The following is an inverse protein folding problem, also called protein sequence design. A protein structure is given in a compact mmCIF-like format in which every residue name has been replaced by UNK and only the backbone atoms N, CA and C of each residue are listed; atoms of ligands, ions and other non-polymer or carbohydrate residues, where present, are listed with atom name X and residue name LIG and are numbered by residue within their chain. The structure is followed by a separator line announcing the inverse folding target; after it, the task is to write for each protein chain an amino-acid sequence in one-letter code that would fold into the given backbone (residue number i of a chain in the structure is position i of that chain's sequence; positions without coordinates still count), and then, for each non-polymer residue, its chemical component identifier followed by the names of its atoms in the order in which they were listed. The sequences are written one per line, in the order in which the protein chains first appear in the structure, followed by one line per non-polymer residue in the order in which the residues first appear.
data_IF_259220247360
#
_entry.id   IF_259220247360
#
_cell.length_a   1.000
_cell.length_b   1.000
_cell.length_c   1.000
_cell.angle_alpha   90.00
_cell.angle_beta   90.00
_cell.angle_gamma   90.00
#
_symmetry.space_group_name_H-M   'P 1'
#
loop_
_entity.id
_entity.type
_entity.pdbx_description
1 polymer ?
#
# COMPACT_ATOMS: atom_id res chain seq x y z
N UNK A 1 6.47 -6.98 -0.68
CA UNK A 1 8.08 -6.33 -0.12
C UNK A 1 7.85 -5.06 -0.33
N UNK A 2 7.47 -4.00 -1.86
CA UNK A 2 7.68 -2.71 -1.87
C UNK A 2 7.53 -1.86 -1.03
N UNK A 3 5.75 -1.71 -1.07
CA UNK A 3 5.12 -1.66 0.30
C UNK A 3 5.82 -1.23 1.81
N UNK A 4 6.02 -2.46 2.41
CA UNK A 4 6.78 -2.77 3.15
C UNK A 4 7.88 -1.87 3.22
N UNK A 5 9.09 -1.94 2.14
CA UNK A 5 10.12 -1.10 2.49
C UNK A 5 10.09 0.37 2.53
N UNK A 6 9.28 0.48 1.36
CA UNK A 6 8.99 1.76 1.53
C UNK A 6 7.96 2.64 2.95
N UNK A 7 7.97 2.22 3.45
CA UNK A 7 6.83 2.16 4.96
C UNK A 7 8.10 2.88 6.21
N UNK A 8 9.41 1.58 5.78
CA UNK A 8 10.25 1.48 6.66
C UNK A 8 11.37 2.86 6.48
N UNK A 9 11.32 3.18 5.37
CA UNK A 9 12.12 4.38 5.05
C UNK A 9 11.09 5.48 5.37
N UNK A 10 9.74 5.68 5.61
CA UNK A 10 9.53 7.23 6.09
C UNK A 10 9.31 6.60 7.18
N UNK A 11 9.39 5.40 8.21
CA UNK A 11 10.06 5.49 9.10
C UNK A 11 11.17 5.96 9.90
N UNK A 12 11.63 5.79 8.93
CA UNK A 12 13.47 6.26 9.42
C UNK A 12 13.72 7.31 8.85
N UNK A 13 12.82 7.85 7.68
CA UNK A 13 13.25 9.72 7.34
C UNK A 13 12.74 10.46 8.61
N UNK A 14 11.18 9.56 9.41
CA UNK A 14 10.20 10.93 9.86
C UNK A 14 9.94 10.43 11.42
N UNK A 15 10.30 9.20 11.79
CA UNK A 15 10.25 8.40 12.98
C UNK A 15 8.56 7.62 13.26
N UNK A 16 7.90 8.41 11.93
CA UNK A 16 6.44 7.51 11.83
C UNK A 16 6.03 6.01 12.25
N UNK A 17 5.60 5.63 13.28
CA UNK A 17 6.00 4.02 12.85
C UNK A 17 5.17 3.10 11.75
N UNK A 18 5.63 1.76 11.60
CA UNK A 18 5.19 1.05 10.72
C UNK A 18 3.90 0.67 10.72
N UNK A 19 3.72 0.41 12.40
CA UNK A 19 2.66 0.16 12.74
C UNK A 19 1.72 1.11 13.32
N UNK A 20 0.48 1.80 13.19
CA UNK A 20 0.49 3.08 13.45
C UNK A 20 -0.99 2.91 14.47
N UNK A 21 -1.07 3.56 15.49
CA UNK A 21 -2.65 3.41 15.93
C UNK A 21 -3.51 4.07 15.43
N UNK A 22 -4.95 3.83 15.54
CA UNK A 22 -5.75 4.65 14.59
C UNK A 22 -5.77 6.12 14.55
N UNK A 23 -5.54 6.54 15.90
CA UNK A 23 -5.37 7.55 16.18
C UNK A 23 -4.38 8.84 15.41
N UNK A 24 -3.43 8.33 14.83
CA UNK A 24 -2.38 9.05 14.03
C UNK A 24 -2.60 9.40 13.05
N UNK A 25 -3.89 8.88 12.50
CA UNK A 25 -4.60 8.72 11.20
C UNK A 25 -5.86 9.20 11.53
N UNK A 26 -6.40 8.84 12.16
CA UNK A 26 -7.93 9.75 12.49
C UNK A 26 -8.24 10.34 13.93
N UNK A 27 -7.55 11.04 14.42
CA UNK A 27 -7.56 11.85 15.83
C UNK A 27 -8.82 12.34 16.17
N UNK A 28 -9.61 13.23 15.00
CA UNK A 28 -10.84 13.59 15.64
C UNK A 28 -11.98 12.25 16.03
N UNK A 29 -12.07 11.25 15.49
CA UNK A 29 -12.91 9.99 15.09
C UNK A 29 -12.53 9.38 16.54
N UNK A 30 -13.59 9.58 17.82
CA UNK A 30 -13.26 8.92 19.03
C UNK A 30 -13.58 7.55 18.86
N UNK A 31 -14.26 6.68 18.33
CA UNK A 31 -13.89 5.81 18.22
C UNK A 31 -12.48 5.43 17.50
N UNK A 32 -12.11 5.71 16.94
CA UNK A 32 -10.51 5.01 16.12
C UNK A 32 -9.69 5.56 16.94
N UNK A 33 -9.89 6.50 18.18
CA UNK A 33 -8.40 6.56 19.66
C UNK A 33 -9.09 5.92 20.16
N UNK A 34 -10.14 5.09 20.60
CA UNK A 34 -10.21 4.47 21.59
C UNK A 34 -9.60 2.83 21.22
N UNK A 35 -9.32 2.58 20.06
CA UNK A 35 -9.17 0.93 19.49
C UNK A 35 -8.01 1.05 20.02
N UNK A 36 -7.21 -0.28 20.32
CA UNK A 36 -6.62 -0.46 20.83
C UNK A 36 -5.93 -2.12 20.54
N UNK A 37 -6.97 -2.62 20.30
CA UNK A 37 -7.30 -3.91 18.72
C UNK A 37 -7.13 -4.23 17.59
N UNK A 38 -6.76 -3.02 16.65
CA UNK A 38 -6.83 -2.81 15.52
C UNK A 38 -5.56 -1.86 14.95
N UNK A 39 -5.04 -1.77 14.11
CA UNK A 39 -3.88 -0.92 13.47
C UNK A 39 -3.86 -0.52 12.19
N UNK A 40 -3.39 0.83 11.71
CA UNK A 40 -2.54 1.02 10.54
C UNK A 40 -1.17 0.32 10.00
N UNK A 41 -1.17 -0.58 9.62
CA UNK A 41 -0.09 -0.49 8.43
C UNK A 41 0.44 -0.05 7.48
N UNK A 42 1.30 0.82 7.82
CA UNK A 42 1.29 2.27 6.76
C UNK A 42 0.33 3.10 6.90
N UNK A 43 0.03 4.16 5.98
CA UNK A 43 -0.74 4.83 5.70
C UNK A 43 -2.29 4.39 5.41
N UNK A 44 -1.87 3.01 4.53
CA UNK A 44 -3.03 2.46 3.63
C UNK A 44 -3.90 1.55 4.25
N UNK A 45 -3.55 0.69 5.13
CA UNK A 45 -3.72 -0.52 5.62
C UNK A 45 -4.35 -0.78 6.67
N UNK A 46 -5.26 -1.32 7.15
CA UNK A 46 -6.60 -1.51 8.44
C UNK A 46 -5.83 -3.09 8.37
N UNK A 47 -5.24 -3.04 9.94
CA UNK A 47 -5.33 -4.35 9.71
C UNK A 47 -6.07 -4.91 10.99
N UNK A 48 -6.96 -5.84 11.67
CA UNK A 48 -7.57 -6.18 12.82
C UNK A 48 -7.13 -7.57 12.97
N UNK A 49 -5.95 -8.07 13.73
CA UNK A 49 -5.46 -9.18 13.92
C UNK A 49 -6.72 -10.36 14.93
N UNK A 50 -6.50 -11.34 14.48
CA UNK A 50 -7.16 -12.41 15.76
C UNK A 50 -6.71 -13.11 16.27
N UNK A 51 -6.98 -12.29 17.98
CA UNK A 51 -6.14 -12.80 18.77
C UNK A 51 -6.75 -14.29 19.61
N UNK A 52 -8.20 -14.33 19.82
CA UNK A 52 -8.64 -15.14 20.38
C UNK A 52 -8.48 -16.51 19.51
N UNK A 53 -8.02 -17.99 20.24
CA UNK A 53 -8.03 -19.05 19.85
C UNK A 53 -9.66 -19.53 19.67
N UNK A 54 -9.58 -20.00 18.42
CA UNK A 54 -11.17 -20.93 18.16
C UNK A 54 -12.55 -19.85 17.55
N UNK A 55 -12.00 -18.60 17.87
CA UNK A 55 -13.34 -17.75 17.09
C UNK A 55 -13.55 -18.07 15.48
N UNK A 56 -14.58 -18.00 14.70
CA UNK A 56 -15.13 -17.91 14.06
C UNK A 56 -15.09 -16.54 12.74
N UNK A 57 -15.35 -15.42 14.29
CA UNK A 57 -15.62 -14.24 13.54
C UNK A 57 -14.72 -12.92 14.12
N UNK A 58 -14.25 -11.77 13.80
CA UNK A 58 -13.71 -10.95 14.29
C UNK A 58 -14.51 -9.60 13.81
N UNK A 59 -14.76 -9.01 15.20
CA UNK A 59 -15.30 -7.41 15.21
C UNK A 59 -14.41 -6.37 15.02
N UNK A 60 -14.44 -5.54 14.46
CA UNK A 60 -13.89 -4.38 14.02
C UNK A 60 -14.09 -3.31 13.24
N UNK A 61 -13.46 -2.10 13.78
CA UNK A 61 -13.76 -0.62 13.54
C UNK A 61 -13.49 0.05 12.08
N UNK A 62 -14.05 0.19 11.33
CA UNK A 62 -13.58 0.39 9.70
C UNK A 62 -13.62 2.14 10.27
N UNK A 63 -12.65 3.11 10.27
CA UNK A 63 -12.96 4.25 9.70
C UNK A 63 -13.71 5.17 8.64
N UNK A 64 -14.18 5.81 9.10
CA UNK A 64 -14.70 7.16 7.85
C UNK A 64 -14.39 6.88 6.84
N UNK A 65 -15.41 6.70 5.80
CA UNK A 65 -14.58 6.24 4.27
C UNK A 65 -15.02 5.11 3.68
N UNK A 66 -14.67 5.01 2.52
CA UNK A 66 -14.53 3.79 1.36
C UNK A 66 -13.14 2.84 1.73
N UNK A 67 -13.88 1.81 2.56
CA UNK A 67 -12.28 0.53 1.82
C UNK A 67 -12.65 -0.36 1.35
N UNK A 68 -11.58 -1.02 1.43
CA UNK A 68 -12.02 -2.87 0.23
C UNK A 68 -10.99 -3.86 1.11
N UNK A 69 -12.03 -4.99 1.33
CA UNK A 69 -11.18 -6.01 1.99
C UNK A 69 -10.01 -6.65 1.19
N UNK A 70 -9.05 -6.80 1.15
CA UNK A 70 -7.74 -6.94 1.23
C UNK A 70 -7.42 -8.35 -0.42
N UNK A 71 -8.48 -9.21 0.68
CA UNK A 71 -8.65 -10.30 -0.13
C UNK A 71 -9.53 -11.07 -0.84
N UNK A 72 -10.75 -10.04 -1.32
CA UNK A 72 -11.56 -10.08 -1.97
C UNK A 72 -12.43 -8.91 -2.85
N UNK A 73 -11.72 -7.57 -2.44
CA UNK A 73 -11.21 -6.40 -3.16
C UNK A 73 -12.95 -5.85 -3.04
N UNK A 74 -14.04 -6.56 -1.76
CA UNK A 74 -15.14 -5.76 -1.88
C UNK A 74 -15.33 -4.57 -1.19
N UNK A 75 -15.76 -3.73 -1.39
CA UNK A 75 -16.29 -2.16 -1.29
C UNK A 75 -16.79 -2.75 0.43
N UNK A 76 -16.34 -1.75 1.26
CA UNK A 76 -16.99 -1.33 2.80
C UNK A 76 -16.90 -0.16 2.99
N UNK A 77 -17.97 0.33 3.12
CA UNK A 77 -18.41 1.79 3.75
C UNK A 77 -18.14 1.61 5.27
N UNK A 78 -17.13 2.60 5.60
CA UNK A 78 -16.27 2.89 7.06
C UNK A 78 -17.27 3.53 7.93
N UNK A 79 -17.04 4.28 8.74
CA UNK A 79 -17.41 4.91 9.74
C UNK A 79 -18.28 4.01 11.16
N UNK A 80 -18.21 2.64 10.87
CA UNK A 80 -18.89 1.76 11.88
C UNK A 80 -17.97 0.40 12.47
N UNK A 81 -18.54 -0.27 12.91
CA UNK A 81 -18.48 -1.93 13.45
C UNK A 81 -18.57 -2.63 12.26
N UNK A 82 -17.66 -3.48 11.57
CA UNK A 82 -18.37 -4.74 11.11
C UNK A 82 -17.81 -5.84 11.46
N UNK A 83 -18.24 -7.17 11.12
CA UNK A 83 -17.90 -8.60 11.64
C UNK A 83 -17.84 -9.02 10.58
N UNK A 84 -15.85 -9.78 10.63
CA UNK A 84 -15.79 -10.28 9.69
C UNK A 84 -15.30 -11.64 9.75
N UNK A 85 -16.01 -12.75 9.27
CA UNK A 85 -15.77 -14.02 9.04
C UNK A 85 -14.59 -14.95 9.30
N UNK A 86 -13.84 -15.45 9.67
CA UNK A 86 -12.30 -15.17 9.84
C UNK A 86 -12.06 -17.03 10.14
N UNK A 87 -11.14 -17.62 9.34
CA UNK A 87 -10.38 -18.44 9.78
C UNK A 87 -9.09 -18.71 9.75
N UNK A 88 -8.32 -19.79 10.37
CA UNK A 88 -6.60 -19.69 9.83
C UNK A 88 -5.45 -19.38 8.64
N UNK A 89 -6.46 -18.98 7.88
CA UNK A 89 -5.91 -18.50 7.02
C UNK A 89 -6.12 -17.09 6.81
N UNK A 90 -7.28 -16.74 7.33
CA UNK A 90 -8.00 -14.99 6.66
C UNK A 90 -7.85 -13.83 7.91
N UNK A 91 -6.90 -13.06 8.04
CA UNK A 91 -6.77 -12.12 8.70
C UNK A 91 -7.77 -11.12 8.36
N UNK A 92 -8.43 -10.20 8.81
CA UNK A 92 -9.33 -9.02 8.80
C UNK A 92 -7.97 -7.96 8.33
N UNK A 93 -7.83 -7.99 6.90
CA UNK A 93 -7.10 -6.62 6.27
C UNK A 93 -7.90 -5.83 5.49
N UNK A 94 -8.09 -4.32 5.42
CA UNK A 94 -8.62 -3.73 4.45
C UNK A 94 -8.08 -2.32 3.97
N UNK A 95 -8.01 -1.73 2.73
CA UNK A 95 -7.44 -0.93 1.90
C UNK A 95 -8.43 -0.03 1.82
N UNK A 96 -7.71 1.15 2.21
CA UNK A 96 -8.72 2.47 1.92
C UNK A 96 -8.81 3.10 0.58
N UNK A 97 -10.28 3.69 0.35
CA UNK A 97 -9.87 4.31 -1.05
C UNK A 97 -8.66 5.24 -1.34
N UNK A 98 -8.41 5.68 -2.42
CA UNK A 98 -7.10 6.27 -2.97
C UNK A 98 -5.83 5.68 -2.56
N UNK A 99 -5.75 4.90 -2.21
CA UNK A 99 -4.77 3.58 -1.88
C UNK A 99 -3.84 3.47 -3.41
N UNK A 100 -2.66 3.46 -3.33
CA UNK A 100 -1.81 2.97 -4.81
C UNK A 100 -0.84 1.93 -3.90
N UNK A 101 -0.86 0.54 -4.04
CA UNK A 101 -0.40 -0.63 -3.39
C UNK A 101 0.74 -1.29 -4.18
N UNK A 102 2.00 -1.66 -4.06
CA UNK A 102 2.78 -1.47 -4.74
C UNK A 102 3.23 -3.09 -4.27
N UNK A 103 3.11 -4.24 -5.04
CA UNK A 103 2.97 -5.76 -4.90
C UNK A 103 4.39 -5.90 -5.90
N UNK A 104 5.50 -6.76 -4.94
CA UNK A 104 6.76 -7.30 -5.88
C UNK A 104 6.10 -8.51 -6.66
N UNK A 105 7.14 -9.27 -7.15
CA UNK A 105 6.86 -10.72 -7.73
C UNK A 105 6.54 -11.70 -6.67
N UNK A 106 6.12 -12.68 -6.59
CA UNK A 106 6.19 -13.75 -5.73
C UNK A 106 7.78 -14.18 -5.78
N UNK A 107 8.70 -14.43 -4.31
CA UNK A 107 9.54 -14.77 -4.30
C UNK A 107 10.40 -15.95 -3.28
N UNK A 108 11.13 -17.30 -3.81
CA UNK A 108 11.27 -18.14 -2.52
C UNK A 108 12.73 -17.31 -1.92
N UNK A 109 13.06 -16.33 -1.86
CA UNK A 109 14.51 -15.73 -0.98
C UNK A 109 14.14 -14.21 -1.73
N UNK A 110 15.07 -13.31 -0.66
CA UNK A 110 15.02 -11.78 -1.17
C UNK A 110 15.75 -11.72 -2.71
N UNK A 111 16.81 -12.23 -2.67
CA UNK A 111 17.51 -12.01 -3.45
C UNK A 111 17.17 -13.19 -4.99
N UNK A 112 16.24 -13.66 -4.59
CA UNK A 112 15.66 -14.27 -6.10
C UNK A 112 15.76 -13.28 -7.19
N UNK A 113 16.20 -13.48 -8.64
CA UNK A 113 16.19 -13.03 -9.90
C UNK A 113 14.95 -13.18 -10.12
N UNK A 114 13.96 -12.29 -10.79
CA UNK A 114 12.86 -12.38 -11.51
C UNK A 114 12.74 -11.59 -12.41
N UNK A 115 12.17 -12.10 -13.39
CA UNK A 115 11.26 -11.09 -14.81
C UNK A 115 10.33 -10.92 -14.82
N UNK A 116 9.43 -10.62 -13.70
CA UNK A 116 8.24 -10.65 -13.20
C UNK A 116 7.93 -9.20 -13.09
N UNK A 117 6.81 -8.68 -13.55
CA UNK A 117 6.81 -7.03 -13.56
C UNK A 117 6.18 -6.74 -12.27
N UNK A 118 6.36 -5.69 -11.80
CA UNK A 118 6.19 -5.02 -10.08
C UNK A 118 4.23 -4.93 -10.68
N UNK A 119 3.57 -5.03 -9.75
CA UNK A 119 2.03 -5.07 -9.71
C UNK A 119 2.13 -3.50 -8.93
N UNK A 120 1.30 -2.80 -9.60
CA UNK A 120 0.59 -1.63 -8.57
C UNK A 120 -1.15 -2.03 -8.66
N UNK A 121 -1.57 -1.84 -7.35
CA UNK A 121 -2.98 -1.96 -6.97
C UNK A 121 -3.41 -0.83 -6.77
N UNK A 122 -4.32 -0.07 -7.67
CA UNK A 122 -5.18 1.11 -7.24
C UNK A 122 -6.54 0.75 -6.45
N UNK A 123 -6.94 1.14 -5.27
CA UNK A 123 -8.23 1.12 -4.80
C UNK A 123 -8.81 2.47 -4.99
N UNK A 124 -10.14 3.06 -6.02
CA UNK A 124 -10.51 3.93 -6.30
C UNK A 124 -11.54 4.18 -5.56
N UNK A 125 -12.19 5.51 -5.59
CA UNK A 125 -12.98 5.97 -4.55
C UNK A 125 -12.80 7.27 -3.78
N UNK A 126 -11.25 7.76 -4.05
CA UNK A 126 -10.77 8.78 -3.47
C UNK A 126 -9.44 8.95 -4.11
N UNK A 127 -8.65 10.11 -4.44
CA UNK A 127 -7.45 10.67 -4.99
C UNK A 127 -6.28 10.12 -3.91
N UNK A 128 -5.26 10.02 -4.40
CA UNK A 128 -4.71 9.07 -3.54
C UNK A 128 -3.09 9.32 -3.85
N UNK A 129 -1.89 9.02 -3.42
CA UNK A 129 -0.69 9.03 -3.84
C UNK A 129 0.15 7.75 -3.09
N UNK A 130 1.51 7.23 -3.82
CA UNK A 130 2.56 6.92 -2.71
C UNK A 130 3.73 6.73 -3.25
N UNK A 131 4.87 7.06 -2.32
CA UNK A 131 5.54 7.14 -2.64
C UNK A 131 6.62 6.15 -2.24
N UNK A 132 6.84 5.40 -3.46
CA UNK A 132 8.07 3.94 -3.49
C UNK A 132 8.98 4.31 -3.36
N UNK A 133 9.81 3.18 -2.55
CA UNK A 133 11.70 3.54 -2.26
C UNK A 133 12.27 2.15 -3.09
N UNK A 134 13.32 2.53 -3.26
CA UNK A 134 14.03 1.22 -3.61
C UNK A 134 15.65 1.38 -3.53
N UNK A 135 16.64 0.77 -3.12
CA UNK A 135 18.11 1.19 -3.17
C UNK A 135 18.31 -0.22 -3.47
N UNK A 136 19.67 -0.45 -3.41
CA UNK A 136 20.62 -1.76 -3.97
C UNK A 136 19.95 -2.94 -2.57
N UNK A 137 19.08 -2.72 -1.53
CA UNK A 137 19.36 -3.59 -0.60
C UNK A 137 20.04 -4.07 0.00
N UNK A 138 21.54 -3.94 -0.06
CA UNK A 138 22.75 -5.09 0.20
C UNK A 138 23.63 -4.00 1.34
N UNK A 139 23.68 -2.82 0.58
CA UNK A 139 24.80 -1.62 0.80
C UNK A 139 24.16 -0.47 1.86
N UNK A 140 24.99 0.32 2.49
CA UNK A 140 24.72 1.87 3.35
C UNK A 140 24.78 2.83 1.54
N UNK A 141 24.83 2.62 0.70
CA UNK A 141 24.76 3.70 -0.16
C UNK A 141 24.02 4.64 -0.35
N UNK A 142 22.82 4.37 0.09
CA UNK A 142 21.33 5.31 -0.05
C UNK A 142 22.00 6.21 0.88
N UNK A 143 22.55 6.10 1.97
CA UNK A 143 23.39 7.85 2.68
C UNK A 143 23.73 8.27 2.10
N UNK A 144 24.80 7.82 0.13
CA UNK A 144 25.07 9.16 -0.29
C UNK A 144 24.63 9.44 -1.02
N UNK A 145 23.11 8.78 -1.53
CA UNK A 145 22.08 9.14 -2.09
C UNK A 145 21.66 8.01 -3.25
N UNK A 146 22.82 6.64 -3.35
CA UNK A 146 22.26 5.94 -4.36
C UNK A 146 20.68 5.14 -3.77
N UNK A 147 19.51 6.21 -3.84
CA UNK A 147 18.28 5.50 -4.37
C UNK A 147 17.72 6.02 -4.83
N UNK A 148 16.38 5.06 -5.60
CA UNK A 148 15.11 6.05 -6.18
C UNK A 148 14.01 6.19 -5.65
N UNK A 149 13.47 7.33 -5.77
CA UNK A 149 12.04 7.18 -5.23
C UNK A 149 10.94 7.70 -6.40
N UNK A 150 9.98 6.94 -6.87
CA UNK A 150 8.99 6.81 -7.51
C UNK A 150 7.85 6.67 -6.97
N UNK A 151 7.28 8.15 -7.65
CA UNK A 151 5.76 9.10 -7.09
C UNK A 151 4.68 8.38 -7.85
N UNK A 152 3.77 7.43 -7.22
CA UNK A 152 2.40 7.18 -7.95
C UNK A 152 1.49 8.28 -7.11
N UNK A 153 1.05 8.95 -8.61
CA UNK A 153 -0.20 9.69 -8.04
C UNK A 153 -1.53 9.27 -8.67
N UNK A 154 -2.58 8.80 -8.01
CA UNK A 154 -4.21 8.46 -8.35
C UNK A 154 -5.03 9.68 -8.60
N UNK A 155 -5.51 9.94 -9.34
CA UNK A 155 -6.85 11.18 -8.95
C UNK A 155 -7.81 9.93 -9.97
N UNK A 156 -9.04 10.38 -8.97
CA UNK A 156 -10.02 8.96 -8.99
C UNK A 156 -11.10 9.89 -9.67
N UNK A 157 -11.18 11.22 -10.06
CA UNK A 157 -12.23 12.00 -11.12
C UNK A 157 -11.57 11.73 -12.41
N UNK A 158 -10.81 11.75 -12.59
CA UNK A 158 -9.92 11.47 -14.39
C UNK A 158 -9.73 10.07 -14.59
N UNK A 159 -9.64 8.88 -13.16
CA UNK A 159 -9.35 7.53 -13.64
C UNK A 159 -7.38 7.49 -13.87
N UNK A 160 -6.95 8.54 -13.64
CA UNK A 160 -5.78 8.30 -14.45
C UNK A 160 -4.20 8.30 -12.95
N UNK A 161 -3.61 7.49 -13.25
CA UNK A 161 -2.48 7.08 -12.49
C UNK A 161 -1.16 7.86 -13.55
N UNK A 162 -0.58 8.59 -12.49
CA UNK A 162 0.82 9.25 -13.10
C UNK A 162 1.99 8.81 -12.20
N UNK A 163 2.94 8.59 -12.70
CA UNK A 163 4.27 7.96 -12.34
C UNK A 163 5.69 8.76 -12.38
N UNK A 164 5.91 9.13 -11.82
CA UNK A 164 7.68 9.84 -12.10
C UNK A 164 8.24 9.77 -10.96
N UNK A 165 9.41 9.95 -11.36
CA UNK A 165 11.04 9.94 -10.54
C UNK A 165 10.53 11.46 -9.53
N UNK A 166 10.74 11.11 -8.36
CA UNK A 166 10.47 12.19 -7.00
C UNK A 166 12.13 12.76 -6.94
N UNK A 167 12.16 13.94 -6.42
CA UNK A 167 13.76 14.57 -6.33
C UNK A 167 14.59 14.09 -5.37
N UNK A 168 15.79 14.22 -5.60
CA UNK A 168 16.77 13.44 -5.00
C UNK A 168 17.07 12.19 -5.42
N UNK A 169 16.08 11.34 -6.47
CA UNK A 169 16.54 10.44 -6.65
C UNK A 169 17.68 10.25 -7.96
N UNK A 170 18.59 8.89 -7.67
CA UNK A 170 19.70 8.59 -8.58
C UNK A 170 19.32 7.27 -9.45
N UNK A 171 19.20 7.24 -10.94
CA UNK A 171 19.12 6.01 -11.82
C UNK A 171 19.94 5.21 -11.02
N UNK A 172 18.84 3.97 -10.41
CA UNK A 172 19.42 2.54 -10.45
C UNK A 172 19.77 1.99 -11.56
N UNK A 173 20.41 0.89 -12.03
CA UNK A 173 20.05 -0.42 -12.44
C UNK A 173 19.33 -0.41 -13.10
N UNK A 174 18.46 -0.76 -11.60
CA UNK A 174 16.93 -1.69 -11.78
C UNK A 174 15.68 -0.40 -12.34
N UNK A 175 16.09 0.28 -12.82
CA UNK A 175 14.84 1.60 -13.12
C UNK A 175 13.85 1.47 -14.14
N UNK A 176 14.49 0.34 -15.22
CA UNK A 176 14.12 0.59 -16.33
C UNK A 176 13.18 -1.22 -15.96
N UNK A 177 12.06 -0.62 -15.81
CA UNK A 177 11.15 -2.42 -15.73
C UNK A 177 9.70 -2.11 -16.22
N UNK A 178 8.83 -3.10 -16.49
CA UNK A 178 7.47 -3.56 -16.78
C UNK A 178 6.70 -3.32 -15.48
N UNK A 179 5.86 -2.42 -15.32
CA UNK A 179 4.68 -2.12 -14.62
C UNK A 179 3.01 -2.57 -14.93
N UNK A 180 3.14 -3.55 -14.40
CA UNK A 180 1.23 -3.94 -14.40
C UNK A 180 0.35 -2.98 -13.19
N UNK A 181 -0.50 -2.51 -14.17
CA UNK A 181 -1.33 -1.22 -12.55
C UNK A 181 -2.84 -1.91 -13.25
N UNK A 182 -3.20 -2.25 -12.16
CA UNK A 182 -4.35 -2.87 -11.57
C UNK A 182 -5.58 -1.99 -11.06
N UNK A 183 -6.47 -1.84 -11.51
CA UNK A 183 -7.98 -1.18 -10.52
C UNK A 183 -8.81 -2.34 -9.73
N UNK A 184 -8.75 -2.52 -8.38
CA UNK A 184 -9.58 -3.16 -7.39
C UNK A 184 -10.97 -2.32 -7.62
N UNK A 185 -12.10 -3.21 -7.27
CA UNK A 185 -12.40 -4.33 -7.76
C UNK A 185 -12.29 -4.59 -9.28
N UNK A 186 -12.46 -4.22 -10.19
CA UNK A 186 -13.15 -3.80 -11.04
C UNK A 186 -12.32 -4.84 -12.34
N UNK A 187 -10.77 -5.01 -12.30
CA UNK A 187 -9.96 -5.86 -12.69
C UNK A 187 -9.12 -5.47 -13.64
N UNK A 188 -9.37 -3.98 -14.34
CA UNK A 188 -8.95 -3.08 -15.35
C UNK A 188 -7.78 -2.59 -15.07
N UNK A 189 -6.69 -3.62 -16.50
CA UNK A 189 -5.34 -3.53 -15.78
C UNK A 189 -4.87 -2.93 -16.83
N UNK A 190 -3.11 -3.10 -17.00
CA UNK A 190 -2.47 -1.75 -18.22
C UNK A 190 -1.06 -2.40 -17.66
N UNK A 191 -0.03 -2.44 -18.93
CA UNK A 191 0.81 -2.86 -18.30
C UNK A 191 1.81 -1.73 -19.38
N UNK A 192 2.81 -0.83 -18.30
CA UNK A 192 3.54 0.14 -19.36
C UNK A 192 5.03 -0.11 -19.33
N UNK A 193 5.65 0.85 -19.45
CA UNK A 193 7.64 0.16 -19.21
C UNK A 193 7.80 1.69 -18.53
N UNK A 194 8.29 1.87 -17.23
CA UNK A 194 8.63 2.49 -16.68
C UNK A 194 10.45 2.79 -17.02
N UNK A 195 10.80 3.91 -17.43
CA UNK A 195 12.60 4.33 -17.93
C UNK A 195 12.96 5.71 -16.72
N UNK A 196 12.05 5.92 -15.95
CA UNK A 196 12.30 7.14 -15.52
C UNK A 196 11.83 8.43 -15.52
N UNK A 197 11.20 7.86 -17.00
CA UNK A 197 10.54 9.36 -17.30
C UNK A 197 8.71 9.24 -16.70
N UNK A 198 8.62 10.70 -16.86
CA UNK A 198 7.08 10.82 -16.20
C UNK A 198 6.03 9.95 -17.35
N UNK A 199 4.95 8.93 -16.57
CA UNK A 199 4.32 8.38 -17.55
C UNK A 199 2.60 7.82 -16.71
N UNK A 200 1.98 8.76 -17.63
CA UNK A 200 0.45 8.64 -16.77
C UNK A 200 -0.11 7.51 -17.97
N UNK A 201 -1.32 6.85 -16.71
CA UNK A 201 -2.13 5.54 -17.26
C UNK A 201 -3.67 6.24 -16.84
N UNK A 202 -4.11 6.12 -17.96
CA UNK A 202 -5.66 6.56 -17.85
C UNK A 202 -6.86 4.82 -17.60
N UNK A 203 -7.62 4.91 -16.96
CA UNK A 203 -8.50 3.95 -16.95
C UNK A 203 -10.30 3.66 -16.94
#
# INVERSE_FOLDING_TARGET
MPYLYSVVREAHDTGMPIMRALWLHYPDDPRAVERSDEYMWGPDILVAPVTEKGTASRKLYVPRGLWYDFWTAAPVEGGREIVRAVDLATMPIYVRAGAVVPFGPVKQYTEEITNDPLAIRVYPGADGSFLMYEDDGTTFDYERGEFIRVKFDWSDRSRRLRMALAGGSRPLPSLMRRINIEIAPEGLSRSVVFDGKPVEVTF
#
